data_IF_667900122231
#
_entry.id   IF_667900122231
#
_cell.length_a   1.000
_cell.length_b   1.000
_cell.length_c   1.000
_cell.angle_alpha   90.00
_cell.angle_beta   90.00
_cell.angle_gamma   90.00
#
_symmetry.space_group_name_H-M   'P 1'
#
loop_
_entity.id
_entity.type
_entity.pdbx_description
1 polymer ?
#
# COMPACT_ATOMS: atom_id res chain seq x y z
N UNK A 1 2.55 -9.70 -43.62
CA UNK A 1 3.42 -9.87 -42.02
C UNK A 1 2.04 -10.00 -40.71
N UNK A 2 1.57 -10.85 -41.07
CA UNK A 2 0.30 -11.08 -39.67
C UNK A 2 0.98 -10.95 -38.42
N UNK A 3 -0.13 -10.08 -37.98
CA UNK A 3 0.38 -9.80 -36.56
C UNK A 3 -0.97 -10.71 -35.85
N UNK A 4 0.09 -11.88 -35.44
CA UNK A 4 -0.84 -12.47 -34.30
C UNK A 4 -1.63 -11.92 -33.06
N UNK A 5 -3.06 -11.79 -32.90
CA UNK A 5 -3.32 -10.96 -31.62
C UNK A 5 -2.52 -11.63 -30.02
N UNK A 6 -1.76 -10.67 -29.63
CA UNK A 6 -1.40 -11.69 -28.11
C UNK A 6 -2.33 -11.79 -27.25
N UNK A 7 -2.94 -13.09 -27.21
CA UNK A 7 -3.63 -13.32 -26.35
C UNK A 7 -3.35 -12.89 -24.91
N UNK A 8 -4.00 -12.11 -24.43
CA UNK A 8 -4.25 -11.63 -23.13
C UNK A 8 -4.34 -13.17 -22.31
N UNK A 9 -3.40 -12.91 -21.38
CA UNK A 9 -3.43 -14.24 -20.75
C UNK A 9 -4.87 -13.70 -19.99
N UNK A 10 -5.35 -15.24 -19.70
CA UNK A 10 -7.15 -15.06 -18.66
C UNK A 10 -6.33 -15.28 -16.91
N UNK A 11 -6.42 -14.25 -16.35
CA UNK A 11 -5.87 -14.30 -14.76
C UNK A 11 -7.25 -14.25 -14.04
N UNK A 12 -7.11 -15.43 -12.80
CA UNK A 12 -7.84 -15.28 -11.83
C UNK A 12 -7.65 -14.46 -10.55
N UNK A 13 -8.13 -13.83 -9.49
CA UNK A 13 -7.68 -13.13 -8.57
C UNK A 13 -7.98 -14.57 -7.55
N UNK A 14 -7.04 -14.71 -6.07
CA UNK A 14 -7.51 -15.26 -5.54
C UNK A 14 -6.82 -14.42 -3.85
N UNK A 15 -7.51 -14.88 -2.86
CA UNK A 15 -7.05 -15.10 -1.56
C UNK A 15 -6.45 -15.97 -0.86
N UNK A 16 -5.06 -15.27 -0.57
CA UNK A 16 -4.24 -16.60 0.06
C UNK A 16 -4.65 -16.24 1.68
N UNK A 17 -4.75 -17.45 2.15
CA UNK A 17 -5.22 -17.69 3.59
C UNK A 17 -4.35 -18.30 4.60
N UNK A 18 -3.73 -18.99 3.85
CA UNK A 18 -2.51 -20.02 4.67
C UNK A 18 -1.50 -20.15 3.67
N UNK A 19 -0.42 -19.76 4.72
CA UNK A 19 1.00 -20.23 4.30
C UNK A 19 1.40 -21.36 3.82
N UNK A 20 2.46 -21.48 2.75
CA UNK A 20 2.33 -22.82 1.64
C UNK A 20 3.85 -22.45 0.41
N UNK A 21 3.37 -23.28 -0.43
CA UNK A 21 4.20 -22.70 -1.25
C UNK A 21 4.21 -21.33 -2.53
N UNK A 22 2.88 -21.37 -2.48
CA UNK A 22 2.43 -20.52 -3.63
C UNK A 22 3.08 -18.97 -2.50
N UNK A 23 2.69 -18.84 -1.21
CA UNK A 23 3.36 -17.91 -0.70
C UNK A 23 5.04 -17.54 -0.58
N UNK A 24 5.55 -18.47 -0.96
CA UNK A 24 6.83 -18.87 -1.15
C UNK A 24 7.27 -18.27 -2.14
N UNK A 25 6.57 -18.47 -3.62
CA UNK A 25 7.01 -18.30 -4.59
C UNK A 25 6.22 -16.82 -4.98
N UNK A 26 5.23 -16.46 -4.39
CA UNK A 26 5.17 -15.10 -4.53
C UNK A 26 5.94 -14.03 -3.76
N UNK A 27 6.31 -14.64 -2.75
CA UNK A 27 7.96 -14.03 -1.97
C UNK A 27 9.20 -13.44 -2.72
N UNK A 28 9.61 -15.16 -3.30
CA UNK A 28 10.37 -14.91 -3.93
C UNK A 28 10.69 -14.14 -5.41
N UNK A 29 9.72 -14.68 -6.30
CA UNK A 29 9.83 -13.92 -7.40
C UNK A 29 8.96 -12.64 -7.65
N UNK A 30 8.08 -12.75 -6.92
CA UNK A 30 7.40 -11.18 -7.07
C UNK A 30 8.00 -10.11 -5.99
N UNK A 31 7.68 -10.07 -4.65
CA UNK A 31 7.97 -9.23 -3.80
C UNK A 31 9.66 -8.87 -4.01
N UNK A 32 10.36 -9.80 -3.35
CA UNK A 32 11.63 -9.65 -3.56
C UNK A 32 12.34 -9.13 -4.65
N UNK A 33 12.19 -9.23 -5.73
CA UNK A 33 13.02 -8.41 -6.45
C UNK A 33 12.17 -6.97 -6.89
N UNK A 34 11.10 -6.83 -6.91
CA UNK A 34 10.51 -5.48 -6.72
C UNK A 34 10.45 -4.50 -5.32
N UNK A 35 11.20 -5.02 -4.62
CA UNK A 35 11.37 -4.05 -3.19
C UNK A 35 13.18 -4.14 -2.89
N UNK A 36 13.24 -2.81 -2.53
CA UNK A 36 14.86 -2.88 -1.84
C UNK A 36 14.25 -3.70 -0.82
N UNK A 37 15.56 -4.52 -0.10
CA UNK A 37 15.24 -5.27 1.63
C UNK A 37 15.04 -4.50 2.29
N UNK A 38 15.35 -3.43 2.74
CA UNK A 38 14.80 -2.38 3.16
C UNK A 38 13.52 -2.17 3.50
N UNK A 39 13.10 -2.27 2.48
CA UNK A 39 11.42 -1.82 2.18
C UNK A 39 10.72 -2.99 2.60
N UNK A 40 11.03 -4.18 2.25
CA UNK A 40 10.03 -5.56 2.40
C UNK A 40 10.31 -6.23 3.98
N UNK A 41 9.34 -6.50 4.39
CA UNK A 41 9.13 -7.20 5.24
C UNK A 41 9.75 -8.90 4.84
N UNK A 42 10.26 -9.63 5.96
CA UNK A 42 10.67 -10.99 5.68
C UNK A 42 9.81 -11.98 5.55
N UNK A 43 9.93 -12.91 4.77
CA UNK A 43 9.53 -14.27 4.48
C UNK A 43 8.56 -14.18 6.42
N UNK A 44 9.19 -14.87 6.87
CA UNK A 44 8.74 -15.09 8.37
C UNK A 44 7.91 -14.28 8.79
N UNK A 45 8.06 -12.97 8.77
CA UNK A 45 7.09 -11.90 9.55
C UNK A 45 5.85 -12.02 8.82
N UNK A 46 6.03 -12.05 7.19
CA UNK A 46 4.46 -12.44 6.17
C UNK A 46 3.90 -13.54 6.22
N UNK A 47 4.84 -14.41 6.64
CA UNK A 47 3.97 -15.80 6.79
C UNK A 47 3.36 -15.85 7.95
N UNK A 48 4.09 -15.37 9.25
CA UNK A 48 3.29 -14.89 10.80
C UNK A 48 2.34 -14.41 10.73
N UNK A 49 2.22 -13.17 9.99
CA UNK A 49 0.74 -12.06 9.66
C UNK A 49 -0.18 -12.61 8.86
N UNK A 50 -0.26 -13.70 8.17
CA UNK A 50 -1.31 -14.41 7.36
C UNK A 50 -1.58 -15.50 8.39
N UNK A 51 -0.58 -16.23 9.18
CA UNK A 51 -1.12 -17.23 10.34
C UNK A 51 -2.05 -16.10 11.73
N UNK A 52 -1.21 -15.17 12.03
CA UNK A 52 -2.11 -14.50 12.69
C UNK A 52 -3.59 -13.61 12.09
N UNK A 53 -3.90 -13.50 10.90
CA UNK A 53 -4.91 -13.31 10.51
C UNK A 53 -4.88 -11.42 10.17
N UNK A 54 -3.51 -10.71 10.66
CA UNK A 54 -3.63 -9.76 10.25
C UNK A 54 -2.70 -9.15 8.87
N UNK A 55 -2.49 -10.32 8.32
CA UNK A 55 -2.43 -9.97 7.22
C UNK A 55 -2.44 -11.06 5.68
N UNK A 56 -2.83 -10.13 4.61
CA UNK A 56 -3.87 -10.91 3.71
C UNK A 56 -2.86 -10.53 2.18
N UNK A 57 -2.88 -11.70 1.28
CA UNK A 57 -1.96 -11.67 0.26
C UNK A 57 -3.25 -12.06 -1.50
N UNK A 58 -3.55 -11.07 -2.11
CA UNK A 58 -4.58 -11.67 -3.10
C UNK A 58 -2.83 -11.41 -3.98
N UNK A 59 -3.37 -12.41 -5.34
CA UNK A 59 -2.56 -12.77 -6.18
C UNK A 59 -3.15 -12.93 -7.39
N UNK A 60 -2.57 -12.68 -8.50
CA UNK A 60 -2.82 -12.73 -10.22
C UNK A 60 -2.18 -14.41 -10.35
N UNK A 61 -3.14 -15.15 -10.53
CA UNK A 61 -2.68 -16.53 -11.19
C UNK A 61 -3.22 -16.49 -12.93
N UNK A 62 -2.21 -17.49 -13.64
CA UNK A 62 -2.59 -17.54 -15.13
C UNK A 62 -3.24 -19.12 -15.32
N UNK A 63 -4.06 -19.35 -16.29
CA UNK A 63 -4.70 -20.88 -16.06
C UNK A 63 -3.57 -22.16 -15.45
N UNK A 64 -2.16 -21.99 -15.44
CA UNK A 64 -1.14 -22.62 -15.13
C UNK A 64 -0.89 -22.55 -13.22
N UNK A 65 -1.45 -21.69 -12.95
CA UNK A 65 -1.61 -21.50 -11.76
C UNK A 65 -0.22 -20.62 -11.49
N UNK A 66 0.37 -20.37 -12.31
CA UNK A 66 2.29 -19.10 -11.84
C UNK A 66 1.38 -17.85 -11.75
N UNK A 67 1.65 -17.42 -10.38
CA UNK A 67 1.65 -15.87 -10.00
C UNK A 67 2.32 -14.91 -10.74
N UNK A 68 0.92 -13.77 -11.33
CA UNK A 68 1.96 -12.67 -12.68
C UNK A 68 1.65 -11.29 -11.62
N UNK A 69 0.81 -11.51 -10.08
CA UNK A 69 1.43 -10.42 -9.53
C UNK A 69 0.91 -10.79 -7.96
N UNK A 70 0.99 -9.70 -7.00
CA UNK A 70 0.63 -10.09 -5.85
C UNK A 70 0.44 -8.38 -4.80
N UNK A 71 -0.53 -8.20 -4.30
CA UNK A 71 -0.99 -7.32 -3.27
C UNK A 71 -1.05 -7.82 -1.83
N UNK A 72 -0.42 -7.35 -1.01
CA UNK A 72 -0.39 -7.31 0.06
C UNK A 72 -1.13 -6.62 1.11
N UNK A 73 -1.99 -6.96 1.77
CA UNK A 73 -3.04 -5.91 2.87
C UNK A 73 -2.04 -6.53 4.55
N UNK A 74 -2.32 -5.21 5.32
CA UNK A 74 -2.42 -5.54 6.51
C UNK A 74 -3.25 -4.97 7.11
N UNK A 75 -4.01 -5.71 8.19
CA UNK A 75 -5.36 -5.59 8.67
C UNK A 75 -4.99 -4.64 10.33
N UNK A 76 -5.28 -3.95 10.79
CA UNK A 76 -5.50 -3.03 11.76
C UNK A 76 -6.98 -2.94 12.16
N UNK A 77 -6.95 -3.84 12.99
CA UNK A 77 -8.49 -3.97 13.78
C UNK A 77 -9.16 -2.69 14.39
N UNK A 78 -8.04 -2.51 15.62
CA UNK A 78 -8.76 -1.68 16.25
C UNK A 78 -9.10 0.08 15.41
N UNK A 79 -8.30 0.12 14.76
CA UNK A 79 -8.63 1.67 13.65
C UNK A 79 -9.92 1.19 12.63
N UNK A 80 -10.03 0.06 12.28
CA UNK A 80 -10.81 -0.63 10.84
C UNK A 80 -10.07 -0.20 9.69
N UNK A 81 -8.78 -0.16 9.21
CA UNK A 81 -7.66 -0.15 8.55
C UNK A 81 -7.52 -1.38 7.62
N UNK A 82 -7.28 -0.79 6.52
CA UNK A 82 -6.55 -1.96 5.75
C UNK A 82 -4.98 -0.97 4.95
N UNK A 83 -3.76 -1.65 5.61
CA UNK A 83 -2.53 -0.58 4.78
C UNK A 83 -2.62 -1.62 3.33
N UNK A 84 -2.27 -1.58 2.39
CA UNK A 84 -2.07 -2.05 1.27
C UNK A 84 -0.51 -1.67 1.36
N UNK A 85 0.68 -2.87 1.70
CA UNK A 85 1.67 -2.76 2.39
C UNK A 85 2.72 -2.62 0.98
N UNK A 86 2.27 -3.86 0.20
CA UNK A 86 3.12 -4.32 -1.12
C UNK A 86 2.09 -4.36 -2.79
N UNK A 87 2.44 -4.04 -3.28
CA UNK A 87 1.57 -4.74 -4.88
C UNK A 87 2.98 -3.90 -5.74
N UNK A 88 3.17 -5.26 -6.35
CA UNK A 88 3.96 -5.74 -7.43
C UNK A 88 3.23 -6.87 -8.52
N UNK A 89 4.06 -6.63 -10.39
CA UNK A 89 3.56 -7.64 -10.98
C UNK A 89 4.76 -8.29 -11.02
N UNK A 90 5.10 -9.67 -11.43
CA UNK A 90 6.04 -10.37 -11.69
C UNK A 90 6.98 -9.49 -12.75
N UNK A 91 7.95 -8.77 -12.42
CA UNK A 91 9.15 -9.16 -13.51
C UNK A 91 8.75 -9.60 -14.69
N UNK A 92 8.82 -8.78 -16.20
CA UNK A 92 8.84 -9.19 -17.38
C UNK A 92 6.90 -9.05 -17.53
N UNK A 93 6.44 -8.96 -16.76
CA UNK A 93 4.68 -9.36 -16.81
C UNK A 93 4.05 -7.47 -16.33
N UNK A 94 4.90 -6.11 -16.25
CA UNK A 94 4.55 -5.27 -16.12
C UNK A 94 3.93 -4.37 -17.05
N UNK A 95 2.90 -3.96 -17.19
CA UNK A 95 2.33 -3.19 -18.52
C UNK A 95 0.85 -4.13 -19.51
N UNK A 96 1.00 -4.86 -18.54
CA UNK A 96 0.14 -6.19 -19.15
C UNK A 96 -1.45 -5.74 -18.53
N UNK A 97 -2.00 -4.87 -17.60
CA UNK A 97 -3.10 -4.68 -16.69
C UNK A 97 -3.61 -5.25 -16.20
N UNK A 98 -2.39 -6.16 -15.47
CA UNK A 98 -2.35 -6.81 -14.34
C UNK A 98 -2.98 -6.10 -12.74
N UNK A 99 -1.58 -5.03 -12.86
CA UNK A 99 -2.22 -4.11 -11.64
C UNK A 99 -3.36 -3.53 -11.29
N UNK A 100 -4.32 -3.16 -12.80
CA UNK A 100 -5.56 -2.90 -12.71
C UNK A 100 -6.27 -3.91 -11.44
N UNK A 101 -6.71 -4.89 -12.28
CA UNK A 101 -7.63 -6.06 -12.22
C UNK A 101 -7.15 -6.33 -10.87
N UNK A 102 -6.36 -6.46 -10.24
CA UNK A 102 -4.87 -6.47 -8.44
C UNK A 102 -6.18 -6.19 -7.73
N UNK A 103 -5.38 -4.69 -8.02
CA UNK A 103 -6.19 -3.34 -7.05
C UNK A 103 -7.85 -3.85 -6.82
N UNK A 104 -8.80 -3.59 -7.93
CA UNK A 104 -9.83 -3.44 -7.47
C UNK A 104 -10.20 -4.47 -7.14
N UNK A 105 -9.58 -5.90 -7.55
CA UNK A 105 -10.40 -6.98 -6.76
C UNK A 105 -9.99 -7.22 -5.06
N UNK A 106 -8.62 -6.90 -4.76
CA UNK A 106 -7.91 -6.58 -3.81
C UNK A 106 -8.80 -5.87 -2.83
N UNK A 107 -9.03 -4.83 -3.27
CA UNK A 107 -10.14 -3.71 -2.38
C UNK A 107 -11.77 -3.99 -2.47
N UNK A 108 -12.16 -5.06 -3.39
CA UNK A 108 -13.21 -5.69 -3.46
C UNK A 108 -13.50 -6.70 -2.54
N UNK A 109 -12.66 -7.98 -1.91
CA UNK A 109 -12.10 -8.88 -1.25
C UNK A 109 -12.05 -8.20 -0.02
N UNK A 110 -10.97 -6.93 0.34
CA UNK A 110 -10.90 -6.65 1.85
C UNK A 110 -12.39 -5.94 2.31
N UNK A 111 -13.13 -5.49 1.58
CA UNK A 111 -14.38 -4.63 1.76
C UNK A 111 -15.44 -5.79 2.65
N UNK A 112 -15.13 -6.52 1.59
CA UNK A 112 -16.44 -8.08 2.01
C UNK A 112 -16.20 -8.87 2.96
N UNK A 113 -14.74 -8.79 3.49
CA UNK A 113 -13.80 -9.73 4.54
C UNK A 113 -13.85 -8.88 5.66
N UNK A 114 -13.57 -7.59 5.72
CA UNK A 114 -12.74 -6.67 6.90
C UNK A 114 -13.91 -5.92 7.28
N UNK A 115 -14.11 -5.29 6.29
CA UNK A 115 -15.22 -3.80 6.12
C UNK A 115 -14.43 -3.06 6.98
N UNK A 116 -13.16 -2.50 6.17
CA UNK A 116 -12.33 -1.33 6.22
C UNK A 116 -12.81 -0.10 6.27
N UNK A 117 -13.08 0.36 6.92
CA UNK A 117 -13.79 2.21 6.97
C UNK A 117 -12.56 2.62 5.96
N UNK A 118 -11.19 2.67 6.23
CA UNK A 118 -10.24 3.20 4.96
C UNK A 118 -9.22 2.09 4.52
N UNK A 119 -9.08 1.93 3.29
CA UNK A 119 -7.84 1.29 2.79
C UNK A 119 -6.75 2.64 2.43
N UNK A 120 -5.73 2.14 3.00
CA UNK A 120 -4.70 3.01 2.75
C UNK A 120 -3.05 2.29 1.93
N UNK A 121 -2.44 3.39 1.02
CA UNK A 121 -1.39 3.18 0.93
C UNK A 121 -0.30 4.04 1.25
N UNK A 122 0.59 3.68 1.15
CA UNK A 122 2.30 4.48 0.97
C UNK A 122 3.06 4.48 -0.22
N UNK A 123 3.28 5.66 -0.51
CA UNK A 123 3.57 5.97 -1.70
C UNK A 123 4.72 6.93 -2.01
N UNK A 124 6.41 6.70 -2.54
CA UNK A 124 7.26 7.60 -2.68
C UNK A 124 6.85 9.18 -3.28
N UNK A 125 7.17 10.14 -2.82
CA UNK A 125 7.01 11.17 -3.50
C UNK A 125 7.91 11.84 -4.74
N UNK A 126 7.17 12.08 -6.04
CA UNK A 126 7.87 12.05 -7.34
C UNK A 126 8.99 13.01 -6.80
N UNK A 127 9.27 14.84 -5.99
CA UNK A 127 10.33 15.24 -5.88
C UNK A 127 11.46 15.07 -5.40
N UNK A 128 11.12 13.53 -4.18
CA UNK A 128 12.12 13.25 -3.43
C UNK A 128 12.62 11.96 -3.55
N UNK A 129 11.68 11.27 -4.66
CA UNK A 129 12.35 10.11 -4.74
C UNK A 129 12.39 10.00 -6.78
N UNK A 130 13.66 9.09 -6.92
CA UNK A 130 14.28 8.99 -8.31
C UNK A 130 13.40 7.64 -8.94
N UNK A 131 12.90 7.64 -10.35
CA UNK A 131 13.00 6.70 -10.72
C UNK A 131 14.01 5.60 -11.03
N UNK A 132 14.07 4.17 -11.07
CA UNK A 132 14.68 3.22 -11.37
C UNK A 132 14.36 2.34 -12.08
N UNK A 133 14.91 1.63 -13.09
CA UNK A 133 14.51 0.14 -13.45
C UNK A 133 14.03 -0.89 -13.24
N UNK A 134 14.36 -0.85 -11.57
CA UNK A 134 14.22 -2.05 -10.23
C UNK A 134 13.08 -1.79 -9.85
N UNK A 135 12.52 -0.18 -9.20
CA UNK A 135 11.57 -0.12 -8.47
C UNK A 135 10.78 0.78 -9.37
N UNK A 136 10.93 1.53 -10.50
CA UNK A 136 9.59 1.70 -11.16
C UNK A 136 9.91 3.39 -11.11
N UNK A 137 9.00 4.11 -11.99
CA UNK A 137 9.08 5.58 -11.42
C UNK A 137 8.11 6.12 -10.64
N UNK A 138 8.32 6.65 -9.57
CA UNK A 138 7.40 6.97 -8.59
C UNK A 138 6.04 8.30 -9.12
N UNK A 139 6.44 8.80 -10.31
CA UNK A 139 5.14 9.89 -11.34
C UNK A 139 4.22 8.99 -11.75
N UNK A 140 4.40 7.64 -12.31
CA UNK A 140 4.22 6.47 -12.88
C UNK A 140 3.16 5.71 -11.47
N UNK A 141 3.53 5.78 -10.67
CA UNK A 141 3.33 5.01 -9.74
C UNK A 141 1.90 6.14 -9.09
N UNK A 142 1.81 7.39 -8.80
CA UNK A 142 1.01 8.16 -8.58
C UNK A 142 -0.26 8.54 -9.64
N UNK A 143 0.37 8.24 -10.86
CA UNK A 143 -0.53 8.17 -12.23
C UNK A 143 -1.96 7.17 -12.50
N UNK A 144 -0.60 6.07 -11.93
CA UNK A 144 -1.88 4.29 -11.21
C UNK A 144 -2.65 4.52 -10.50
N UNK A 145 -2.37 5.11 -8.90
CA UNK A 145 -3.49 5.44 -8.42
C UNK A 145 -4.26 6.34 -8.30
N UNK A 146 -4.14 7.28 -8.93
CA UNK A 146 -5.03 8.63 -9.18
C UNK A 146 -5.92 8.35 -10.10
N UNK A 147 -5.92 7.40 -11.10
CA UNK A 147 -6.93 6.66 -11.88
C UNK A 147 -7.49 5.86 -11.40
N UNK A 148 -7.69 5.24 -9.99
CA UNK A 148 -8.81 4.65 -9.42
C UNK A 148 -9.16 5.44 -8.32
N UNK A 149 -9.19 6.78 -8.68
CA UNK A 149 -9.56 7.99 -7.70
C UNK A 149 -8.94 8.04 -6.02
N UNK A 150 -7.50 7.08 -5.97
CA UNK A 150 -6.84 7.88 -4.88
C UNK A 150 -6.40 9.31 -4.61
N UNK A 151 -6.34 9.89 -3.42
CA UNK A 151 -6.17 10.64 -2.92
C UNK A 151 -5.30 10.74 -1.89
N UNK A 152 -4.23 11.46 -2.08
CA UNK A 152 -3.39 12.24 -0.92
C UNK A 152 -3.94 13.01 0.70
N UNK A 153 -3.30 12.23 1.79
CA UNK A 153 -3.53 12.86 2.46
C UNK A 153 -2.89 14.07 3.20
N UNK A 154 -3.65 14.84 3.41
CA UNK A 154 -3.04 16.92 3.36
C UNK A 154 -1.85 16.17 4.74
N UNK A 155 -1.09 15.30 4.85
CA UNK A 155 -0.22 15.14 6.18
C UNK A 155 1.41 14.95 5.71
N UNK A 156 2.22 15.30 6.72
CA UNK A 156 3.30 15.40 6.85
C UNK A 156 3.88 13.82 6.97
N UNK A 157 3.09 13.00 6.20
CA UNK A 157 3.66 11.62 6.52
C UNK A 157 5.43 11.01 5.68
N UNK A 158 6.00 10.28 6.63
CA UNK A 158 7.19 9.29 6.83
C UNK A 158 6.71 8.00 7.11
N UNK A 159 7.03 7.25 6.51
CA UNK A 159 6.81 5.42 6.91
C UNK A 159 7.70 5.10 7.86
N UNK A 160 7.50 4.42 9.04
CA UNK A 160 8.36 3.99 10.16
C UNK A 160 9.38 3.08 9.42
N UNK A 161 10.46 2.55 10.30
CA UNK A 161 11.51 1.84 9.84
C UNK A 161 10.96 0.31 10.14
N UNK A 162 10.88 -0.64 9.34
CA UNK A 162 10.22 -1.59 9.44
C UNK A 162 10.84 -2.45 10.49
N UNK A 163 12.47 -2.07 10.69
CA UNK A 163 13.30 -3.09 11.31
C UNK A 163 14.09 -2.34 12.43
N UNK A 164 14.41 -2.16 13.40
CA UNK A 164 15.34 -1.98 14.26
C UNK A 164 16.47 -1.55 13.81
N UNK A 165 17.42 -1.87 12.74
CA UNK A 165 18.58 -1.54 12.58
C UNK A 165 18.31 -0.50 10.79
N UNK A 166 17.09 -0.18 10.69
CA UNK A 166 16.90 0.70 9.10
C UNK A 166 16.20 2.28 9.90
N UNK A 167 16.17 3.11 8.93
CA UNK A 167 16.09 4.53 8.54
C UNK A 167 14.50 4.50 8.13
N UNK A 168 13.72 5.26 8.76
CA UNK A 168 12.55 5.46 8.50
C UNK A 168 12.42 6.63 6.75
N UNK A 169 12.00 5.97 6.11
CA UNK A 169 11.35 6.34 4.62
C UNK A 169 10.75 7.34 5.04
N UNK A 170 11.34 8.87 4.83
CA UNK A 170 11.23 10.09 4.48
C UNK A 170 10.45 10.69 2.98
N UNK A 171 9.80 11.09 2.54
CA UNK A 171 9.14 11.81 1.27
C UNK A 171 8.49 10.94 1.06
N UNK A 172 7.16 10.71 1.44
CA UNK A 172 6.33 9.76 1.35
C UNK A 172 5.26 10.19 1.52
N UNK A 173 3.87 9.72 0.71
CA UNK A 173 2.53 10.46 0.80
C UNK A 173 1.93 8.62 1.38
N UNK A 174 0.58 9.65 2.33
CA UNK A 174 -0.30 8.51 2.84
C UNK A 174 -1.49 8.84 1.85
N UNK A 175 -1.94 7.66 1.09
CA UNK A 175 -3.01 7.78 0.65
C UNK A 175 -4.12 6.93 0.65
N UNK A 176 -5.52 7.49 0.09
CA UNK A 176 -6.51 6.82 0.18
C UNK A 176 -7.03 6.18 -1.09
N UNK A 177 -7.15 4.41 -1.13
CA UNK A 177 -7.29 4.39 -2.01
C UNK A 177 -9.15 3.93 -1.77
N UNK A 178 -9.68 3.49 -0.86
CA UNK A 178 -10.92 3.88 -0.45
C UNK A 178 -11.27 4.22 1.34
N UNK A 179 -12.40 5.31 1.27
CA UNK A 179 -12.84 5.50 2.09
C UNK A 179 -14.67 5.00 2.29
N UNK A 180 -14.94 4.98 3.61
CA UNK A 180 -16.51 4.95 3.74
C UNK A 180 -17.00 5.89 4.24
N UNK A 181 -18.26 6.70 3.10
CA UNK A 181 -18.72 7.39 3.36
C UNK A 181 -19.05 8.46 4.49
N UNK A 182 -19.53 7.59 5.98
CA UNK A 182 -19.30 8.47 6.86
C UNK A 182 -18.40 8.56 7.48
N UNK A 183 -17.32 8.49 7.40
CA UNK A 183 -15.33 9.36 7.66
C UNK A 183 -15.49 10.52 6.14
N UNK A 184 -16.26 10.73 5.56
CA UNK A 184 -15.80 11.73 4.84
C UNK A 184 -17.06 12.72 5.07
N UNK A 185 -15.96 13.84 5.57
CA UNK A 185 -16.91 15.64 6.01
C UNK A 185 -17.03 16.39 4.70
N UNK A 186 -17.82 16.00 3.98
CA UNK A 186 -17.87 16.94 2.63
C UNK A 186 -16.80 16.34 2.00
N UNK A 187 -16.83 17.09 0.71
CA UNK A 187 -16.26 16.32 -0.63
C UNK A 187 -14.48 15.84 -0.60
N UNK A 188 -13.75 16.62 0.22
CA UNK A 188 -12.45 17.04 0.33
C UNK A 188 -11.62 16.69 1.81
N UNK A 189 -12.11 16.24 2.95
CA UNK A 189 -12.33 16.14 3.99
C UNK A 189 -12.54 14.71 4.84
N UNK A 190 -11.60 14.35 5.27
CA UNK A 190 -11.32 12.79 5.66
C UNK A 190 -11.33 13.59 7.36
N UNK A 191 -12.42 12.00 8.09
CA UNK A 191 -12.21 12.23 9.91
C UNK A 191 -10.75 11.83 9.86
N UNK A 192 -9.85 12.89 10.99
CA UNK A 192 -8.85 11.74 11.29
C UNK A 192 -9.02 10.31 12.11
N UNK A 193 -9.89 10.56 12.83
CA UNK A 193 -9.68 9.69 14.10
C UNK A 193 -9.43 7.86 13.58
N UNK A 194 -9.72 7.22 12.26
CA UNK A 194 -9.01 6.14 12.16
C UNK A 194 -7.58 6.27 11.72
N UNK A 195 -7.34 7.56 10.97
CA UNK A 195 -5.80 7.08 10.51
C UNK A 195 -5.07 7.84 11.79
N UNK A 196 -5.96 8.36 12.66
CA UNK A 196 -4.62 8.60 13.99
C UNK A 196 -4.57 7.06 14.60
N UNK A 197 -5.58 6.31 14.83
CA UNK A 197 -5.37 5.17 15.48
C UNK A 197 -4.83 4.27 14.66
N UNK A 198 -5.10 3.78 13.44
CA UNK A 198 -4.07 3.23 12.47
C UNK A 198 -2.53 3.64 12.87
N UNK A 199 -2.42 4.90 12.75
CA UNK A 199 -0.70 5.67 12.46
C UNK A 199 -0.20 5.20 13.94
N UNK A 200 -0.94 5.40 14.82
CA UNK A 200 -0.56 4.70 16.35
C UNK A 200 0.23 3.34 16.67
N UNK A 201 -1.15 2.87 15.92
CA UNK A 201 -0.90 1.38 16.00
C UNK A 201 0.31 0.87 15.15
N UNK A 202 0.73 1.31 14.19
CA UNK A 202 1.67 1.00 13.56
C UNK A 202 2.76 1.35 13.80
N UNK A 203 3.66 2.45 13.98
CA UNK A 203 4.65 3.26 15.01
C UNK A 203 4.91 1.89 16.45
N UNK A 204 3.82 1.90 16.87
CA UNK A 204 4.21 0.89 17.91
C UNK A 204 4.70 -0.28 17.88
N UNK A 205 4.24 -0.86 16.73
CA UNK A 205 4.20 -2.15 16.15
C UNK A 205 5.82 -2.42 15.76
N UNK A 206 6.23 -0.95 15.06
CA UNK A 206 6.93 -0.90 14.56
C UNK A 206 8.60 -0.49 15.33
N UNK A 207 8.19 0.98 15.86
CA UNK A 207 9.37 1.47 16.39
C UNK A 207 9.11 1.41 18.17
N UNK A 208 8.09 1.56 18.13
CA UNK A 208 7.57 1.19 19.77
C UNK A 208 7.27 2.64 20.32
N UNK A 209 6.89 3.53 21.08
CA UNK A 209 6.71 4.85 21.48
C UNK A 209 7.89 5.81 21.65
N UNK A 210 7.36 6.54 20.32
CA UNK A 210 8.07 7.40 19.62
C UNK A 210 7.83 9.21 19.87
N UNK A 211 8.22 9.83 20.46
CA UNK A 211 8.12 11.35 20.88
C UNK A 211 9.10 12.51 20.41
N UNK A 212 9.98 11.72 19.27
CA UNK A 212 10.72 13.28 18.17
C UNK A 212 9.96 14.16 17.63
N UNK A 213 10.32 15.02 17.12
CA UNK A 213 9.65 15.98 16.98
C UNK A 213 9.06 15.66 14.91
N UNK A 214 9.16 14.84 14.27
CA UNK A 214 8.55 14.30 13.10
C UNK A 214 7.29 13.93 13.45
N UNK A 215 7.77 12.35 14.15
CA UNK A 215 6.62 11.87 15.27
C UNK A 215 5.14 12.76 15.61
N UNK A 216 5.97 14.05 16.07
CA UNK A 216 5.02 14.68 17.22
C UNK A 216 4.57 16.13 15.57
N UNK A 217 5.09 16.73 14.94
CA UNK A 217 4.50 17.26 13.83
C UNK A 217 3.19 16.28 13.20
N UNK A 218 3.48 15.08 12.84
CA UNK A 218 2.20 14.57 12.18
C UNK A 218 1.41 14.16 13.11
N UNK A 219 1.71 14.01 14.14
CA UNK A 219 0.79 13.75 15.71
C UNK A 219 -0.47 15.18 15.55
N UNK A 220 0.28 16.37 15.39
CA UNK A 220 -0.29 17.42 15.80
C UNK A 220 -0.81 17.25 14.16
N UNK A 221 -0.62 17.26 13.28
CA UNK A 221 -1.23 17.52 11.65
C UNK A 221 -2.78 16.82 11.98
N UNK A 222 -3.05 15.80 12.44
CA UNK A 222 -3.95 14.39 12.74
C UNK A 222 -5.10 15.25 13.97
N UNK A 223 -4.21 16.35 14.94
CA UNK A 223 -5.58 16.45 15.89
C UNK A 223 -7.02 17.54 15.58
N UNK A 224 -6.72 18.00 14.39
CA UNK A 224 -7.85 18.52 13.80
C UNK A 224 -8.56 17.26 13.10
N UNK A 225 -10.10 18.19 13.34
CA UNK A 225 -10.85 17.41 12.98
C UNK A 225 -11.53 16.47 11.60
N UNK A 226 -10.21 16.98 10.96
CA UNK A 226 -10.45 16.56 9.73
C UNK A 226 -8.95 16.89 8.51
N UNK A 227 -8.50 15.69 7.82
CA UNK A 227 -7.14 15.73 7.00
C UNK A 227 -8.22 16.13 5.41
N UNK A 228 -7.54 16.78 5.32
CA UNK A 228 -7.64 17.35 3.55
C UNK A 228 -7.19 16.08 2.58
N UNK A 229 -8.29 16.01 2.46
CA UNK A 229 -7.58 15.01 1.00
C UNK A 229 -7.53 15.95 -0.35
N UNK A 230 -6.34 15.37 -0.75
CA UNK A 230 -5.97 16.12 -2.35
C UNK A 230 -5.58 15.18 -3.23
N UNK A 231 -5.93 15.73 -5.01
CA UNK A 231 -5.69 14.72 -6.01
C UNK A 231 -4.01 14.68 -6.15
N UNK A 232 -3.72 13.68 -6.62
CA UNK A 232 -2.46 13.19 -6.88
C UNK A 232 -1.50 13.79 -7.40
N UNK A 233 -2.22 14.54 -8.28
CA UNK A 233 -1.31 15.73 -9.22
C UNK A 233 -0.81 16.90 -8.59
N UNK A 234 -1.89 17.18 -7.56
CA UNK A 234 -1.66 17.94 -6.48
C UNK A 234 -0.20 17.99 -5.10
N UNK A 235 0.22 16.44 -5.66
CA UNK A 235 1.13 16.02 -4.06
C UNK A 235 1.87 17.07 -3.53
N UNK A 236 2.56 18.01 -4.51
CA UNK A 236 3.50 18.97 -4.05
C UNK A 236 3.00 20.39 -3.04
N UNK A 237 1.81 20.41 -2.96
CA UNK A 237 0.94 21.07 -2.05
C UNK A 237 0.45 20.13 -0.53
N UNK A 238 0.73 18.85 -0.38
CA UNK A 238 0.64 17.97 0.47
C UNK A 238 2.47 18.20 1.09
N UNK A 239 2.05 18.57 2.71
CA UNK A 239 3.70 18.82 3.59
C UNK A 239 4.38 17.53 3.48
N UNK A 240 5.72 17.39 3.21
CA UNK A 240 6.12 16.83 3.66
C UNK A 240 7.35 16.34 4.58
N UNK A 241 6.85 15.26 5.64
CA UNK A 241 8.10 14.91 6.85
C UNK A 241 9.54 15.43 6.37
N UNK A 242 10.36 15.86 7.35
CA UNK A 242 11.60 16.00 6.71
C UNK A 242 12.12 15.22 8.73
N UNK A 243 13.26 14.37 8.12
CA UNK A 243 13.97 14.05 9.81
C UNK A 243 14.80 14.71 10.26
#
# INVERSE_FOLDING_TARGET
MSSSPRLEPELSIEEIRRTGPLVDAIYADILSPSFPPAELTTLAALRAGITAGTTTVAVALDAARTPWGAAVGEWYPEARVMLLGYMAARPGNRGLGVGRELLAQSIRAWAGRYAPCLVLAEVERPDAHRASLAHGDPTARLRFYQRYGARALDLPYFQPALRADEERAYGMLLITLHAEDRFLIGPDLLDAAPVRAFWADYLAGTEGRVDDPAATRLRDAMRRDGIRLRPLDEYRRVPAAAG
#
